data_IF_656015158787
#
_entry.id   IF_656015158787
#
_cell.length_a   1.000
_cell.length_b   1.000
_cell.length_c   1.000
_cell.angle_alpha   90.00
_cell.angle_beta   90.00
_cell.angle_gamma   90.00
#
_symmetry.space_group_name_H-M   'P 1'
#
loop_
_entity.id
_entity.type
_entity.pdbx_description
1 polymer ?
#
# COMPACT_ATOMS: atom_id res chain seq x y z
N UNK A 1 28.14 61.25 -41.84
CA UNK A 1 28.44 60.39 -41.41
C UNK A 1 27.71 59.99 -40.37
N UNK A 2 26.72 59.10 -40.36
CA UNK A 2 25.75 58.66 -39.09
C UNK A 2 26.45 57.11 -39.00
N UNK A 3 26.63 57.19 -37.37
CA UNK A 3 27.12 56.26 -36.24
C UNK A 3 27.88 56.58 -34.90
N UNK A 4 27.30 56.14 -33.93
CA UNK A 4 26.17 54.82 -33.91
C UNK A 4 26.43 55.24 -31.97
N UNK A 5 24.97 55.06 -31.31
CA UNK A 5 24.64 55.13 -29.60
C UNK A 5 25.15 53.78 -29.17
N UNK A 6 25.76 54.09 -27.82
CA UNK A 6 25.85 52.65 -27.12
C UNK A 6 25.54 53.18 -25.61
N UNK A 7 24.07 53.52 -25.69
CA UNK A 7 23.92 53.77 -23.95
C UNK A 7 23.99 52.17 -22.87
N UNK A 8 24.79 51.93 -22.35
CA UNK A 8 24.62 50.52 -21.54
C UNK A 8 23.89 50.43 -20.32
N UNK A 9 22.58 49.92 -20.00
CA UNK A 9 22.41 50.22 -19.16
C UNK A 9 22.58 49.04 -18.03
N UNK A 10 22.46 49.70 -16.91
CA UNK A 10 23.12 48.43 -15.68
C UNK A 10 21.66 47.68 -15.10
N UNK A 11 22.16 46.21 -15.54
CA UNK A 11 20.68 45.29 -14.79
C UNK A 11 21.06 45.30 -13.25
N UNK A 12 20.28 45.56 -12.78
CA UNK A 12 20.03 45.37 -11.44
C UNK A 12 19.37 44.06 -11.23
N UNK A 13 19.84 42.94 -10.90
CA UNK A 13 19.16 41.37 -10.87
C UNK A 13 18.98 40.80 -9.58
N UNK A 14 18.12 41.26 -9.01
CA UNK A 14 17.57 40.28 -7.44
C UNK A 14 18.18 39.11 -7.11
N UNK A 15 19.09 38.38 -6.40
CA UNK A 15 18.69 36.88 -6.35
C UNK A 15 17.81 36.30 -5.59
N UNK A 16 17.17 35.88 -6.23
CA UNK A 16 16.01 34.64 -5.25
C UNK A 16 16.71 33.43 -4.82
N UNK A 17 16.30 33.54 -3.83
CA UNK A 17 16.85 32.62 -3.18
C UNK A 17 15.65 31.63 -3.18
N UNK A 18 15.55 30.49 -4.03
CA UNK A 18 14.47 29.33 -4.01
C UNK A 18 14.66 28.72 -3.06
N UNK A 19 13.94 28.47 -1.92
CA UNK A 19 14.25 27.46 -1.29
C UNK A 19 13.72 26.13 -1.83
N UNK A 20 14.42 25.55 -1.76
CA UNK A 20 13.54 24.16 -2.30
C UNK A 20 13.46 23.31 -1.32
N UNK A 21 11.93 23.32 -1.25
CA UNK A 21 11.40 22.42 0.18
C UNK A 21 11.52 20.93 -0.57
N UNK A 22 12.78 20.37 0.13
CA UNK A 22 12.93 18.75 0.45
C UNK A 22 12.03 17.77 0.65
N UNK A 23 10.73 18.05 -0.06
CA UNK A 23 9.60 17.03 0.62
C UNK A 23 10.29 15.92 -0.40
N UNK A 24 10.33 14.80 0.79
CA UNK A 24 11.11 13.57 -0.07
C UNK A 24 9.48 12.99 -0.95
N UNK A 25 9.62 12.75 -1.99
CA UNK A 25 8.17 12.06 -3.00
C UNK A 25 9.13 10.54 -2.26
N UNK A 26 7.83 10.56 -1.69
CA UNK A 26 7.38 8.95 -1.28
C UNK A 26 7.20 8.86 -2.61
N UNK A 27 8.01 7.11 -3.41
CA UNK A 27 7.66 6.44 -4.81
C UNK A 27 6.35 5.70 -4.13
N UNK A 28 5.39 6.36 -4.58
CA UNK A 28 4.04 5.41 -4.82
C UNK A 28 4.07 4.53 -6.51
N UNK A 29 3.60 2.79 -6.33
CA UNK A 29 3.44 2.30 -7.72
C UNK A 29 1.83 2.33 -7.79
N UNK A 30 1.56 2.46 -9.04
CA UNK A 30 0.18 2.33 -9.42
C UNK A 30 0.12 1.54 -10.79
N UNK A 31 -0.91 0.54 -10.82
CA UNK A 31 -1.05 -0.32 -12.07
C UNK A 31 -0.37 -1.52 -12.26
N UNK A 32 -0.37 -2.18 -13.45
CA UNK A 32 0.56 -3.08 -14.10
C UNK A 32 1.38 -2.84 -14.29
N UNK A 33 1.70 -1.97 -14.94
CA UNK A 33 3.32 -1.51 -15.39
C UNK A 33 4.33 -0.63 -14.72
N UNK A 34 3.69 -0.31 -12.93
CA UNK A 34 4.33 0.18 -11.69
C UNK A 34 5.77 0.23 -11.93
N UNK A 35 5.89 -1.03 -11.99
CA UNK A 35 8.11 -1.36 -12.58
C UNK A 35 8.34 -1.88 -10.97
N UNK A 36 7.34 -2.48 -10.37
CA UNK A 36 7.84 -3.33 -8.95
C UNK A 36 8.06 -4.14 -9.73
N UNK A 37 9.66 -4.80 -9.26
CA UNK A 37 9.83 -6.33 -9.52
C UNK A 37 8.94 -7.33 -8.75
N UNK A 38 9.55 -8.11 -9.71
CA UNK A 38 8.08 -9.65 -9.66
C UNK A 38 8.53 -10.38 -8.24
N UNK A 39 9.64 -10.18 -7.78
CA UNK A 39 9.99 -10.87 -6.42
C UNK A 39 8.82 -9.78 -5.60
N UNK A 40 8.87 -8.73 -5.33
CA UNK A 40 8.32 -8.08 -4.39
C UNK A 40 6.66 -7.90 -4.58
N UNK A 41 5.74 -8.47 -5.96
CA UNK A 41 4.84 -8.58 -6.14
C UNK A 41 4.24 -10.03 -5.79
N UNK A 42 5.65 -11.28 -5.63
CA UNK A 42 5.20 -12.60 -5.49
C UNK A 42 5.16 -12.23 -4.05
N UNK A 43 5.54 -11.86 -3.15
CA UNK A 43 5.94 -11.83 -1.87
C UNK A 43 4.39 -10.98 -1.30
N UNK A 44 3.71 -9.98 -2.22
CA UNK A 44 2.50 -9.82 -1.15
C UNK A 44 1.31 -10.52 -2.14
N UNK A 45 1.49 -11.29 -3.09
CA UNK A 45 0.35 -12.10 -3.50
C UNK A 45 0.68 -13.55 -2.82
N UNK A 46 1.55 -13.98 -2.25
CA UNK A 46 2.03 -15.13 -1.25
C UNK A 46 1.14 -15.13 -0.16
N UNK A 47 0.93 -13.36 0.47
CA UNK A 47 0.15 -12.96 1.31
C UNK A 47 -1.61 -13.01 1.01
N UNK A 48 -1.67 -12.72 -0.17
CA UNK A 48 -3.19 -11.83 -1.01
C UNK A 48 -4.29 -13.00 -1.16
N UNK A 49 -3.46 -13.56 -1.88
CA UNK A 49 -3.99 -15.12 -2.48
C UNK A 49 -4.76 -16.30 -1.37
N UNK A 50 -4.01 -16.02 -0.35
CA UNK A 50 -4.97 -17.24 0.64
C UNK A 50 -5.63 -16.06 1.55
N UNK A 51 -5.92 -14.52 1.37
CA UNK A 51 -6.84 -14.07 2.41
C UNK A 51 -7.83 -13.63 1.46
N UNK A 52 -7.61 -13.66 -0.25
CA UNK A 52 -8.31 -13.36 -0.90
C UNK A 52 -9.39 -14.81 -1.15
N UNK A 53 -8.92 -15.43 -1.18
CA UNK A 53 -9.60 -16.87 -1.00
C UNK A 53 -10.78 -17.14 -0.06
N UNK A 54 -10.21 -16.19 1.26
CA UNK A 54 -10.92 -16.60 2.61
C UNK A 54 -12.22 -15.23 2.32
N UNK A 55 -11.83 -14.75 2.14
CA UNK A 55 -12.48 -12.89 1.64
C UNK A 55 -13.73 -13.52 0.77
N UNK A 56 -13.55 -14.09 -1.04
CA UNK A 56 -14.54 -14.07 -1.74
C UNK A 56 -15.02 -15.45 -1.90
N UNK A 57 -14.64 -16.45 -1.00
CA UNK A 57 -15.24 -17.77 -0.49
C UNK A 57 -15.27 -18.06 0.67
N UNK A 58 -16.63 -17.66 1.17
CA UNK A 58 -16.53 -17.28 2.61
C UNK A 58 -17.12 -18.84 2.84
N UNK A 59 -16.39 -19.36 3.73
CA UNK A 59 -16.91 -20.91 4.43
C UNK A 59 -18.28 -20.88 5.51
N UNK A 60 -18.54 -19.88 5.80
CA UNK A 60 -19.47 -19.17 7.23
C UNK A 60 -20.59 -18.23 6.25
N UNK A 61 -21.86 -17.95 6.61
CA UNK A 61 -22.73 -17.10 5.84
C UNK A 61 -23.41 -16.00 6.88
N UNK A 62 -22.63 -16.07 8.18
CA UNK A 62 -22.61 -15.18 9.25
C UNK A 62 -21.61 -13.92 9.29
N UNK A 63 -21.89 -12.58 9.32
CA UNK A 63 -20.80 -11.81 9.20
C UNK A 63 -19.96 -11.72 10.36
N UNK A 64 -19.85 -11.97 11.38
CA UNK A 64 -19.15 -11.86 12.48
C UNK A 64 -17.80 -13.12 12.47
N UNK A 65 -18.95 -14.59 12.18
CA UNK A 65 -18.28 -15.61 12.19
C UNK A 65 -17.23 -15.22 11.15
N UNK A 66 -17.73 -15.09 9.57
CA UNK A 66 -16.95 -14.24 8.89
C UNK A 66 -15.59 -13.88 8.99
N UNK A 67 -15.62 -12.56 9.91
CA UNK A 67 -14.89 -11.37 10.17
C UNK A 67 -13.51 -12.06 11.00
N UNK A 68 -14.44 -13.40 11.84
CA UNK A 68 -13.41 -14.38 12.78
C UNK A 68 -12.96 -15.75 11.90
N UNK A 69 -13.08 -16.11 10.50
CA UNK A 69 -12.58 -16.80 9.81
C UNK A 69 -11.17 -16.23 8.78
N UNK A 70 -11.33 -15.08 8.70
CA UNK A 70 -10.04 -14.71 8.01
C UNK A 70 -8.50 -14.69 8.75
N UNK A 71 -7.56 -15.52 7.71
CA UNK A 71 -6.40 -14.56 7.84
C UNK A 71 -5.83 -13.59 8.24
N UNK A 72 -4.80 -13.61 9.23
CA UNK A 72 -3.99 -12.63 9.14
C UNK A 72 -3.82 -12.01 11.21
N UNK A 73 -3.14 -10.94 11.11
CA UNK A 73 -2.96 -10.25 12.35
C UNK A 73 -3.69 -9.22 13.17
N UNK A 74 -5.08 -9.41 14.05
CA UNK A 74 -5.50 -8.34 14.42
C UNK A 74 -5.06 -7.36 14.88
N UNK A 75 -5.33 -6.52 14.25
CA UNK A 75 -4.83 -4.76 14.92
C UNK A 75 -5.98 -4.13 15.96
N UNK A 76 -6.22 -3.67 16.77
CA UNK A 76 -7.34 -2.83 17.45
C UNK A 76 -7.31 -1.46 17.17
N UNK A 77 -6.06 -1.03 15.87
CA UNK A 77 -6.56 0.55 15.35
C UNK A 77 -5.72 1.23 16.51
N UNK A 78 -5.42 0.68 17.68
CA UNK A 78 -4.59 1.93 18.43
C UNK A 78 -2.89 2.27 18.04
N UNK A 79 -2.43 3.00 17.99
CA UNK A 79 -1.56 3.51 17.82
C UNK A 79 -0.34 2.80 18.98
N UNK A 80 -0.79 2.38 20.11
CA UNK A 80 -0.18 1.83 21.30
C UNK A 80 0.05 0.42 21.30
N UNK A 81 -0.93 -0.53 20.30
CA UNK A 81 -1.14 -1.78 20.19
C UNK A 81 -0.50 -2.12 18.65
N UNK A 82 0.55 -0.98 18.03
CA UNK A 82 0.53 -1.18 16.87
C UNK A 82 2.43 -1.47 16.77
N UNK A 83 3.24 -1.80 17.98
CA UNK A 83 4.31 -2.36 18.30
C UNK A 83 4.23 -3.69 18.54
N UNK A 84 2.99 -4.16 18.78
CA UNK A 84 2.98 -5.68 18.94
C UNK A 84 2.47 -6.53 17.80
N UNK A 85 2.53 -5.32 17.02
CA UNK A 85 2.29 -5.79 15.01
C UNK A 85 3.73 -6.62 14.31
N UNK A 86 3.92 -8.13 14.19
CA UNK A 86 5.20 -8.04 13.69
C UNK A 86 5.56 -7.98 12.04
N UNK A 87 5.69 -7.21 11.95
CA UNK A 87 5.78 -6.79 10.25
C UNK A 87 7.05 -7.03 9.45
N UNK A 88 8.25 -7.38 10.18
CA UNK A 88 9.57 -8.05 9.99
C UNK A 88 9.69 -8.65 8.78
N UNK A 89 8.98 -10.02 8.75
CA UNK A 89 8.71 -10.69 7.54
C UNK A 89 7.76 -10.84 6.42
N UNK A 90 7.24 -9.37 6.71
CA UNK A 90 5.61 -9.23 6.12
C UNK A 90 4.90 -10.19 6.70
N UNK A 91 3.29 -10.16 5.88
CA UNK A 91 2.20 -10.74 6.85
C UNK A 91 0.86 -9.52 6.37
N UNK A 92 -0.29 -9.99 7.27
CA UNK A 92 -1.57 -9.26 6.33
C UNK A 92 -2.45 -8.98 8.23
N UNK A 93 -2.24 -7.81 7.99
CA UNK A 93 -2.70 -7.07 9.39
C UNK A 93 -4.62 -6.55 9.04
N UNK A 94 -5.19 -7.02 9.93
CA UNK A 94 -6.75 -6.64 9.94
C UNK A 94 -7.16 -5.85 10.67
N UNK A 95 -8.10 -4.97 10.23
CA UNK A 95 -8.21 -3.84 11.58
C UNK A 95 -9.48 -3.02 11.04
N UNK A 96 -10.17 -2.01 11.85
CA UNK A 96 -11.19 -1.54 11.60
C UNK A 96 -12.34 -2.66 11.32
N UNK A 97 -12.34 -3.13 12.11
CA UNK A 97 -13.51 -4.81 11.83
C UNK A 97 -15.40 -4.22 12.32
N UNK A 98 -15.82 -4.37 11.74
CA UNK A 98 -17.47 -4.02 11.71
C UNK A 98 -18.42 -5.11 11.35
N UNK A 99 -19.28 -5.17 11.92
CA UNK A 99 -20.36 -6.83 11.55
C UNK A 99 -21.78 -5.51 12.13
N UNK A 100 -22.40 -5.59 11.68
CA UNK A 100 -24.66 -5.90 11.65
C UNK A 100 -25.01 -7.66 11.50
N UNK A 101 -26.11 -7.68 11.43
CA UNK A 101 -27.08 -8.65 11.42
C UNK A 101 -27.02 -9.46 9.48
N UNK A 102 -26.30 -8.34 8.52
CA UNK A 102 -26.50 -8.54 7.27
C UNK A 102 -25.05 -7.93 6.66
N UNK A 103 -24.14 -7.42 7.17
CA UNK A 103 -22.86 -6.76 7.12
C UNK A 103 -21.81 -7.00 7.61
N UNK A 104 -20.61 -7.02 6.88
CA UNK A 104 -19.10 -7.35 7.54
C UNK A 104 -18.61 -6.28 6.59
N UNK A 105 -17.40 -5.90 7.24
CA UNK A 105 -16.34 -4.70 6.87
C UNK A 105 -15.14 -4.58 7.76
N UNK A 106 -14.21 -4.52 7.29
CA UNK A 106 -13.34 -4.50 7.24
C UNK A 106 -12.08 -3.65 6.31
N UNK A 107 -10.79 -3.29 6.83
CA UNK A 107 -9.72 -2.96 6.35
C UNK A 107 -8.25 -3.94 6.58
N UNK A 108 -7.96 -4.02 5.37
CA UNK A 108 -6.44 -4.95 5.38
C UNK A 108 -5.40 -4.21 5.44
N UNK A 109 -4.32 -4.10 5.65
CA UNK A 109 -2.93 -3.54 5.04
C UNK A 109 -2.11 -5.39 5.01
N UNK A 110 -1.37 -5.27 3.85
CA UNK A 110 -0.30 -6.01 3.70
C UNK A 110 1.01 -5.49 3.37
N UNK A 111 2.24 -6.36 3.85
CA UNK A 111 3.59 -6.20 3.62
C UNK A 111 4.05 -7.02 3.15
N UNK A 112 4.95 -6.97 2.29
CA UNK A 112 5.77 -7.93 1.61
C UNK A 112 7.13 -8.81 2.21
N UNK A 113 7.34 -8.04 3.51
CA UNK A 113 8.68 -8.48 4.02
C UNK A 113 10.01 -7.93 2.86
N UNK A 114 10.90 -8.34 3.26
CA UNK A 114 12.18 -8.05 3.03
C UNK A 114 12.47 -8.63 1.46
N UNK A 115 12.62 -7.89 0.75
CA UNK A 115 13.17 -8.50 -0.96
C UNK A 115 14.56 -9.09 -0.79
N UNK A 116 14.59 -10.40 -0.97
CA UNK A 116 15.81 -11.09 -1.14
C UNK A 116 17.09 -10.69 -2.24
N UNK A 117 18.15 -10.59 -2.18
CA UNK A 117 19.48 -10.20 -2.63
C UNK A 117 19.46 -10.93 -3.93
N UNK A 118 19.01 -11.18 -4.91
CA UNK A 118 18.56 -11.84 -6.20
C UNK A 118 18.52 -11.13 -7.29
N UNK A 119 18.76 -11.48 -8.54
CA UNK A 119 17.76 -10.35 -9.38
C UNK A 119 17.04 -10.40 -10.02
N UNK A 120 16.60 -9.13 -10.51
CA UNK A 120 15.33 -8.94 -11.34
C UNK A 120 14.57 -10.13 -12.01
N UNK A 121 13.56 -10.14 -12.39
CA UNK A 121 13.17 -11.26 -13.41
C UNK A 121 13.67 -10.85 -14.56
N UNK A 122 14.17 -9.81 -14.81
CA UNK A 122 15.08 -9.15 -15.97
C UNK A 122 16.86 -10.12 -16.01
N UNK A 123 17.43 -10.42 -14.81
CA UNK A 123 18.43 -10.63 -14.28
C UNK A 123 19.52 -9.46 -14.26
N UNK A 124 18.81 -8.24 -13.61
CA UNK A 124 19.71 -7.04 -13.51
C UNK A 124 19.80 -6.90 -11.56
N UNK A 125 20.22 -5.90 -11.58
CA UNK A 125 20.40 -5.72 -10.32
C UNK A 125 18.85 -4.83 -9.97
N UNK A 126 18.60 -5.18 -8.49
CA UNK A 126 17.21 -4.57 -8.24
C UNK A 126 17.23 -2.93 -7.85
N UNK A 127 16.81 -2.04 -7.86
CA UNK A 127 17.10 -0.62 -7.62
C UNK A 127 15.87 0.14 -7.40
N UNK A 128 15.22 -0.45 -6.55
CA UNK A 128 13.79 -0.04 -5.70
C UNK A 128 13.94 -0.48 -4.21
N UNK A 129 12.69 0.39 -3.61
CA UNK A 129 12.39 -0.07 -2.01
C UNK A 129 12.67 -1.56 -1.80
N UNK A 130 13.13 -1.68 -0.43
CA UNK A 130 13.53 -3.45 0.11
C UNK A 130 12.34 -3.71 0.41
N UNK A 131 11.17 -2.60 0.78
CA UNK A 131 9.69 -3.57 0.84
C UNK A 131 8.62 -2.85 0.25
N UNK A 132 7.20 -3.56 0.04
CA UNK A 132 6.31 -2.69 -0.38
C UNK A 132 5.32 -3.04 0.47
N UNK A 133 3.68 -2.70 0.81
CA UNK A 133 3.33 -2.56 1.29
C UNK A 133 1.55 -1.92 0.14
N UNK A 134 0.44 -2.96 0.71
CA UNK A 134 -0.65 -1.86 0.38
C UNK A 134 -1.81 -2.57 1.26
N UNK A 135 -2.79 -1.41 1.13
CA UNK A 135 -3.78 -2.00 1.77
C UNK A 135 -5.61 -1.32 1.38
N UNK A 136 -6.59 -2.02 1.65
CA UNK A 136 -7.88 -1.88 1.41
C UNK A 136 -9.02 -2.45 1.89
N UNK A 137 -10.13 -1.44 1.32
CA UNK A 137 -11.46 -1.92 2.75
C UNK A 137 -12.31 -2.84 1.94
N UNK A 138 -12.70 -4.03 2.89
CA UNK A 138 -13.63 -4.86 2.48
C UNK A 138 -15.30 -5.40 2.63
N UNK A 139 -16.14 -4.96 2.24
CA UNK A 139 -17.34 -4.87 2.93
C UNK A 139 -18.10 -6.12 1.92
N UNK A 140 -18.45 -6.66 3.04
CA UNK A 140 -19.42 -8.06 2.58
C UNK A 140 -20.69 -8.21 3.17
N UNK A 141 -21.33 -8.73 1.96
CA UNK A 141 -23.39 -8.38 2.29
C UNK A 141 -23.61 -9.83 2.31
N UNK A 142 -24.23 -10.06 3.42
CA UNK A 142 -25.17 -11.14 3.78
C UNK A 142 -26.98 -11.53 3.69
N UNK A 143 -26.86 -12.36 2.82
CA UNK A 143 -28.39 -12.43 3.10
C UNK A 143 -29.13 -13.44 2.45
N UNK A 144 -29.81 -14.19 3.48
CA UNK A 144 -30.70 -15.77 3.73
C UNK A 144 -30.69 -16.68 2.23
N UNK A 145 -30.83 -15.83 1.67
CA UNK A 145 -31.72 -16.31 0.08
C UNK A 145 -30.37 -16.54 -1.11
N UNK A 146 -28.85 -16.05 -0.66
CA UNK A 146 -28.24 -15.53 -1.71
C UNK A 146 -26.56 -15.82 -1.10
N UNK A 147 -25.60 -16.22 -1.96
CA UNK A 147 -24.33 -16.37 -1.79
C UNK A 147 -23.74 -14.68 -1.12
N UNK A 148 -23.11 -14.35 0.00
CA UNK A 148 -22.39 -13.13 0.31
C UNK A 148 -22.01 -12.20 -0.81
N UNK A 149 -21.98 -11.24 -0.97
CA UNK A 149 -21.53 -10.44 -1.76
C UNK A 149 -20.18 -9.66 -1.38
N UNK A 150 -19.34 -9.81 -1.84
CA UNK A 150 -18.51 -9.03 -1.30
C UNK A 150 -17.28 -8.13 -2.26
N UNK A 151 -17.20 -6.81 -1.72
CA UNK A 151 -16.73 -5.55 -2.46
C UNK A 151 -15.48 -5.53 -1.97
N UNK A 152 -14.32 -4.99 -3.15
CA UNK A 152 -13.46 -4.42 -2.28
C UNK A 152 -12.99 -2.80 -2.93
N UNK A 153 -12.65 -2.38 -1.93
CA UNK A 153 -11.95 -0.76 -2.18
C UNK A 153 -10.40 -0.66 -2.11
N UNK A 154 -10.00 -0.25 -3.12
CA UNK A 154 -8.33 0.08 -2.84
C UNK A 154 -8.23 1.42 -1.97
N UNK A 155 -7.47 1.87 -1.10
CA UNK A 155 -7.15 3.53 -0.74
C UNK A 155 -6.19 3.16 -0.74
N UNK A 156 -5.69 4.77 -0.66
CA UNK A 156 -4.28 5.05 -0.91
C UNK A 156 -2.89 5.43 0.47
N UNK A 157 -3.93 5.93 2.04
CA UNK A 157 -4.19 6.23 2.62
C UNK A 157 -3.98 5.11 4.07
N UNK A 158 -2.60 3.96 3.80
CA UNK A 158 -2.34 3.33 4.74
C UNK A 158 -2.45 3.84 6.11
N UNK A 159 -2.80 3.37 7.34
CA UNK A 159 -2.44 3.73 8.86
C UNK A 159 -0.99 3.61 8.66
N UNK A 160 -0.42 5.23 9.16
CA UNK A 160 0.53 5.43 9.40
C UNK A 160 1.73 4.70 10.67
N UNK A 161 0.61 4.26 11.43
CA UNK A 161 1.06 3.22 13.06
C UNK A 161 1.78 1.95 12.29
N UNK A 162 1.26 1.72 11.36
CA UNK A 162 1.86 0.10 10.27
C UNK A 162 2.76 0.59 9.85
N UNK A 163 2.71 1.44 8.76
CA UNK A 163 3.81 2.13 8.21
C UNK A 163 4.92 2.58 8.99
N UNK A 164 5.01 2.69 9.58
CA UNK A 164 6.07 3.16 10.80
C UNK A 164 6.84 1.90 11.14
N UNK A 165 5.88 0.66 11.07
CA UNK A 165 6.99 -0.02 11.08
C UNK A 165 8.03 -1.23 10.05
N UNK A 166 7.60 -0.70 9.43
CA UNK A 166 8.75 -1.05 8.05
C UNK A 166 9.72 0.24 7.75
N UNK A 167 10.64 -0.49 7.15
CA UNK A 167 11.66 -0.07 6.23
C UNK A 167 11.69 1.16 6.14
N UNK A 168 12.52 2.42 6.20
CA UNK A 168 12.25 3.66 5.72
C UNK A 168 12.12 3.82 4.43
N UNK A 169 13.07 2.64 3.63
CA UNK A 169 12.80 2.59 1.79
C UNK A 169 11.18 1.97 1.54
N UNK A 170 10.06 1.66 2.21
CA UNK A 170 9.27 0.85 2.50
C UNK A 170 7.89 1.54 1.09
N UNK A 171 7.60 1.24 0.19
CA UNK A 171 6.94 1.75 -0.47
C UNK A 171 5.36 1.51 -0.68
N UNK A 172 4.42 2.23 -0.62
CA UNK A 172 3.17 2.05 -1.33
C UNK A 172 3.21 1.51 -2.83
N UNK A 173 2.29 0.48 -2.49
CA UNK A 173 2.26 -0.36 -3.97
C UNK A 173 0.50 -0.40 -3.81
N UNK A 174 -0.24 0.36 -4.80
CA UNK A 174 -2.29 -0.17 -5.07
C UNK A 174 -2.00 -1.36 -5.03
N UNK A 175 -3.25 -1.63 -4.69
CA UNK A 175 -4.19 -2.89 -4.74
C UNK A 175 -3.74 -3.37 -6.33
N UNK A 176 -4.55 -2.40 -7.08
CA UNK A 176 -4.19 -2.43 -8.31
C UNK A 176 -2.90 -3.21 -9.31
N UNK A 177 -1.83 -2.94 -8.44
CA UNK A 177 -0.57 -3.31 -8.73
C UNK A 177 -1.02 -4.89 -8.68
N UNK A 178 -1.39 -5.60 -8.08
CA UNK A 178 -1.27 -7.35 -7.46
C UNK A 178 -2.96 -8.30 -8.58
N UNK A 179 -3.39 -7.37 -9.09
CA UNK A 179 -4.75 -7.71 -9.67
C UNK A 179 -4.12 -8.34 -11.26
N UNK A 180 -3.29 -8.84 -11.44
CA UNK A 180 -3.59 -9.63 -12.86
C UNK A 180 -4.05 -9.89 -13.63
#
# INVERSE_FOLDING_TARGET
MISTDKHTWGVSGMFVVIALSITGCVTEYHGYDSGIDGTLWRQIAAFEDPLSRSLFQPSVDEPDAYLGSLPGQLWTGSVASAADIDLREGGVVLYERTATDSTAALSVFIASGPRPDVPTDRGGRYNGPSQVFTCYQVEAFFSAEAAPSIGRVTVDDCPLALVDLLPKDAAFASGEVFDG
#
